data_IF_864528001272
#
_entry.id   IF_864528001272
#
_cell.length_a   1.000
_cell.length_b   1.000
_cell.length_c   1.000
_cell.angle_alpha   90.00
_cell.angle_beta   90.00
_cell.angle_gamma   90.00
#
_symmetry.space_group_name_H-M   'P 1'
#
loop_
_entity.id
_entity.type
_entity.pdbx_description
1 polymer ?
#
# COMPACT_ATOMS: atom_id res chain seq x y z
N UNK A 1 59.05 3.06 -14.79
CA UNK A 1 57.61 2.92 -14.05
C UNK A 1 56.95 2.33 -13.20
N UNK A 2 56.44 2.07 -11.75
CA UNK A 2 55.69 1.07 -10.81
C UNK A 2 54.68 1.56 -11.98
N UNK A 3 53.61 0.69 -11.52
CA UNK A 3 52.49 0.22 -11.58
C UNK A 3 51.39 0.89 -10.46
N UNK A 4 50.07 1.06 -10.03
CA UNK A 4 49.55 1.16 -9.44
C UNK A 4 48.90 0.05 -9.15
N UNK A 5 49.40 -0.09 -7.55
CA UNK A 5 48.84 -1.55 -6.60
C UNK A 5 46.81 -1.49 -6.31
N UNK A 6 46.18 -0.76 -6.84
CA UNK A 6 44.87 -1.30 -6.86
C UNK A 6 44.54 -1.98 -7.69
N UNK A 7 44.22 -2.98 -7.56
CA UNK A 7 43.37 -4.12 -7.79
C UNK A 7 41.72 -4.41 -7.39
N UNK A 8 40.67 -4.59 -8.25
CA UNK A 8 39.56 -4.62 -7.31
C UNK A 8 39.38 -5.66 -8.33
N UNK A 9 38.70 -7.28 -8.13
CA UNK A 9 38.64 -8.07 -9.04
C UNK A 9 38.28 -8.51 -10.40
N UNK A 10 37.52 -6.89 -11.06
CA UNK A 10 37.99 -7.01 -12.43
C UNK A 10 38.63 -5.93 -13.18
N UNK A 11 39.33 -5.01 -12.14
CA UNK A 11 40.40 -3.89 -12.81
C UNK A 11 41.64 -4.23 -11.80
N UNK A 12 42.63 -3.79 -13.34
CA UNK A 12 44.43 -3.13 -12.68
C UNK A 12 44.00 -1.74 -13.16
N UNK A 13 44.49 -1.09 -12.28
CA UNK A 13 44.90 0.45 -12.64
C UNK A 13 46.26 0.42 -13.24
N UNK A 14 46.28 1.09 -14.32
CA UNK A 14 47.35 1.26 -15.35
C UNK A 14 48.62 2.41 -15.10
N UNK A 15 48.02 3.24 -13.87
CA UNK A 15 48.52 4.69 -13.62
C UNK A 15 49.67 3.94 -12.89
N UNK A 16 50.74 5.90 -12.98
CA UNK A 16 51.81 5.75 -12.41
C UNK A 16 51.66 5.86 -10.76
N UNK A 17 52.51 5.13 -10.13
CA UNK A 17 52.29 5.22 -8.56
C UNK A 17 53.12 6.32 -7.84
N UNK A 18 52.40 7.00 -6.83
CA UNK A 18 52.62 8.19 -6.02
C UNK A 18 54.28 7.64 -5.38
N UNK A 19 55.27 8.68 -4.95
CA UNK A 19 56.36 8.25 -4.45
C UNK A 19 55.92 7.82 -2.76
N UNK A 20 54.99 8.29 -2.10
CA UNK A 20 54.70 7.90 -0.47
C UNK A 20 54.12 6.20 -0.77
N UNK A 21 53.15 6.34 -1.73
CA UNK A 21 52.70 4.73 -1.70
C UNK A 21 52.43 4.21 -3.01
N UNK A 22 52.03 3.10 -2.38
CA UNK A 22 51.73 1.81 -3.90
C UNK A 22 50.45 2.34 -5.07
N UNK A 23 49.88 3.45 -4.61
CA UNK A 23 48.86 3.61 -5.44
C UNK A 23 49.35 5.05 -6.10
N UNK A 24 48.42 5.54 -7.49
CA UNK A 24 48.54 6.27 -8.49
C UNK A 24 48.03 7.52 -7.51
N UNK A 25 47.93 8.36 -8.08
CA UNK A 25 46.94 9.71 -7.62
C UNK A 25 45.34 9.69 -7.50
N UNK A 26 45.15 8.81 -7.93
CA UNK A 26 43.79 8.61 -8.41
C UNK A 26 42.78 8.15 -7.06
N UNK A 27 44.13 6.62 -6.77
CA UNK A 27 43.28 5.77 -5.64
C UNK A 27 44.07 5.74 -4.31
N UNK A 28 45.08 6.92 -4.30
CA UNK A 28 46.56 7.45 -3.18
C UNK A 28 44.67 7.87 -2.08
N UNK A 29 44.59 7.36 -0.74
CA UNK A 29 43.83 7.93 0.51
C UNK A 29 43.85 9.62 0.70
N UNK A 30 45.39 9.34 0.44
CA UNK A 30 46.02 10.69 0.96
C UNK A 30 45.22 12.19 1.00
N UNK A 31 44.71 12.81 1.80
CA UNK A 31 44.09 13.90 2.18
C UNK A 31 44.99 15.51 1.68
N UNK A 32 46.37 15.16 1.55
CA UNK A 32 47.29 16.30 1.72
C UNK A 32 47.94 16.03 -0.37
N UNK A 33 47.03 15.21 -1.13
CA UNK A 33 47.43 14.96 -2.21
C UNK A 33 47.09 16.31 -2.97
N UNK A 34 47.92 16.67 -4.38
CA UNK A 34 48.04 18.22 -5.27
C UNK A 34 46.27 17.71 -5.66
N UNK A 35 45.77 18.80 -5.07
CA UNK A 35 44.31 18.28 -5.72
C UNK A 35 44.31 19.14 -7.09
N UNK A 36 45.00 19.92 -7.62
CA UNK A 36 44.71 20.72 -9.61
C UNK A 36 45.72 19.30 -9.78
N UNK A 37 46.52 18.64 -9.63
CA UNK A 37 46.90 17.50 -10.57
C UNK A 37 46.43 16.10 -10.46
N UNK A 38 45.42 16.03 -9.40
CA UNK A 38 44.38 15.09 -9.67
C UNK A 38 43.30 15.65 -10.41
N UNK A 39 42.79 16.84 -10.51
CA UNK A 39 41.68 17.57 -11.19
C UNK A 39 42.03 17.20 -13.13
N UNK A 40 44.04 17.70 -12.97
CA UNK A 40 44.34 17.15 -14.75
C UNK A 40 44.10 15.66 -14.75
N UNK A 41 44.62 15.00 -14.11
CA UNK A 41 44.53 13.29 -14.09
C UNK A 41 42.94 12.71 -14.43
N UNK A 42 42.34 13.28 -13.26
CA UNK A 42 41.08 12.65 -13.72
C UNK A 42 40.11 12.86 -15.03
N UNK A 43 40.23 14.80 -15.34
CA UNK A 43 39.79 15.39 -16.25
C UNK A 43 40.43 14.83 -18.04
N UNK A 44 41.84 14.42 -17.67
CA UNK A 44 42.92 13.90 -18.57
C UNK A 44 41.90 12.30 -19.13
N UNK A 45 42.05 11.55 -17.92
CA UNK A 45 40.66 10.11 -18.19
C UNK A 45 39.84 10.14 -18.42
N UNK A 46 39.15 10.95 -18.50
CA UNK A 46 37.69 11.01 -18.72
C UNK A 46 37.36 11.54 -19.79
N UNK A 47 38.64 11.99 -20.56
CA UNK A 47 38.36 13.08 -21.89
C UNK A 47 39.02 11.81 -22.42
N UNK A 48 40.13 10.96 -22.52
CA UNK A 48 40.57 10.28 -23.24
C UNK A 48 39.31 8.93 -23.10
N UNK A 49 38.93 8.18 -22.48
CA UNK A 49 38.25 7.41 -21.93
C UNK A 49 36.63 7.79 -23.24
N UNK A 50 36.47 8.77 -22.93
CA UNK A 50 35.04 8.78 -23.75
C UNK A 50 35.51 9.36 -25.31
N UNK A 51 36.42 9.63 -25.69
CA UNK A 51 36.89 9.41 -26.97
C UNK A 51 37.09 8.03 -27.72
N UNK A 52 37.76 7.11 -26.62
CA UNK A 52 38.40 6.07 -27.01
C UNK A 52 37.29 5.41 -27.49
N UNK A 53 37.10 4.57 -28.56
CA UNK A 53 36.12 3.93 -29.56
C UNK A 53 36.24 1.90 -28.13
N UNK A 54 37.56 2.04 -28.20
CA UNK A 54 37.76 0.52 -27.46
C UNK A 54 37.85 0.56 -26.11
N UNK A 55 37.11 1.74 -25.58
CA UNK A 55 36.79 1.80 -23.75
C UNK A 55 35.49 1.74 -23.81
N UNK A 56 35.08 0.42 -23.27
CA UNK A 56 33.41 0.60 -23.00
C UNK A 56 32.33 1.30 -22.01
N UNK A 57 33.19 1.74 -21.36
CA UNK A 57 33.05 2.55 -19.80
C UNK A 57 34.19 3.25 -19.35
N UNK A 58 33.50 4.59 -19.11
CA UNK A 58 34.93 5.14 -17.97
C UNK A 58 34.87 4.84 -16.94
N UNK A 59 36.17 4.22 -16.21
CA UNK A 59 36.36 3.53 -15.04
C UNK A 59 37.22 4.40 -14.18
N UNK A 60 36.16 5.23 -12.99
CA UNK A 60 36.39 5.77 -12.03
C UNK A 60 36.10 4.81 -10.86
N UNK A 61 36.28 3.46 -10.63
CA UNK A 61 35.86 2.88 -9.62
C UNK A 61 37.34 3.02 -8.31
N UNK A 62 36.77 2.75 -7.06
CA UNK A 62 38.25 3.24 -6.21
C UNK A 62 38.51 4.05 -6.10
N UNK A 63 38.03 5.46 -6.86
CA UNK A 63 38.70 6.45 -6.83
C UNK A 63 38.47 7.40 -5.42
N UNK A 64 39.90 7.90 -5.08
CA UNK A 64 39.97 8.77 -3.67
C UNK A 64 39.50 10.50 -4.11
N UNK A 65 38.38 11.08 -4.13
CA UNK A 65 38.33 12.12 -4.37
C UNK A 65 39.07 13.40 -2.85
N UNK A 66 39.76 13.62 -3.18
CA UNK A 66 40.78 14.44 -1.87
C UNK A 66 39.94 15.81 -1.23
N UNK A 67 38.64 16.35 -1.64
CA UNK A 67 37.96 17.45 -1.52
C UNK A 67 36.58 17.17 -2.18
N UNK A 68 36.20 18.78 -2.12
CA UNK A 68 34.59 19.23 -3.18
C UNK A 68 34.87 18.79 -4.19
N UNK A 69 34.37 17.88 -4.96
CA UNK A 69 34.00 18.03 -6.27
C UNK A 69 32.79 18.59 -6.87
N UNK A 70 33.47 19.06 -7.84
CA UNK A 70 32.07 19.65 -9.28
C UNK A 70 32.04 19.26 -10.29
N UNK A 71 31.33 18.33 -10.46
CA UNK A 71 31.76 17.37 -11.88
C UNK A 71 31.46 18.18 -12.99
N UNK A 72 30.83 19.26 -13.27
CA UNK A 72 30.32 19.95 -14.83
C UNK A 72 31.92 20.86 -15.11
N UNK A 73 32.98 21.08 -13.79
CA UNK A 73 34.33 21.24 -14.04
C UNK A 73 35.14 19.98 -14.43
N UNK A 74 34.85 18.80 -14.73
CA UNK A 74 35.73 17.86 -15.09
C UNK A 74 35.34 17.43 -16.42
N UNK A 75 33.73 17.49 -16.39
CA UNK A 75 33.49 17.21 -18.08
C UNK A 75 33.39 18.53 -18.68
N UNK A 76 34.09 19.61 -19.02
CA UNK A 76 33.58 20.80 -18.94
C UNK A 76 33.97 20.79 -20.22
N UNK A 77 33.88 21.35 -21.79
CA UNK A 77 34.11 21.49 -22.83
C UNK A 77 34.04 19.57 -23.55
N UNK A 78 33.64 18.88 -23.10
CA UNK A 78 32.88 17.69 -23.23
C UNK A 78 31.92 17.59 -23.50
N UNK A 79 31.70 16.82 -24.84
CA UNK A 79 30.17 16.50 -25.78
C UNK A 79 29.43 15.80 -24.31
N UNK A 80 27.70 15.70 -24.31
CA UNK A 80 27.32 14.59 -23.30
C UNK A 80 27.85 13.27 -23.37
N UNK A 81 28.15 12.68 -22.08
CA UNK A 81 28.95 11.74 -22.24
C UNK A 81 27.88 10.24 -22.37
N UNK A 82 27.77 9.66 -23.50
CA UNK A 82 27.02 8.93 -23.71
C UNK A 82 27.62 7.31 -23.37
N UNK A 83 28.67 7.19 -22.68
CA UNK A 83 29.54 6.15 -22.55
C UNK A 83 28.86 5.98 -20.94
N UNK A 84 28.48 4.67 -20.32
CA UNK A 84 28.86 4.23 -19.13
C UNK A 84 29.85 4.69 -17.98
N UNK A 85 29.67 4.87 -16.86
CA UNK A 85 30.73 5.59 -16.19
C UNK A 85 30.64 4.91 -14.71
N UNK A 86 31.26 4.25 -13.96
CA UNK A 86 32.06 3.49 -12.73
C UNK A 86 32.07 4.24 -11.98
N UNK A 87 32.18 4.43 -11.13
CA UNK A 87 32.22 5.23 -9.76
C UNK A 87 31.86 4.16 -8.64
N UNK A 88 31.96 2.75 -8.74
CA UNK A 88 32.09 1.91 -7.74
C UNK A 88 32.74 1.91 -6.97
N UNK A 89 33.18 2.17 -5.25
CA UNK A 89 33.31 2.52 -4.65
C UNK A 89 34.39 3.11 -4.15
N UNK A 90 34.03 4.43 -5.55
CA UNK A 90 34.85 5.59 -5.33
C UNK A 90 34.36 6.30 -3.84
N UNK A 91 35.69 7.11 -3.04
CA UNK A 91 35.82 7.90 -1.91
C UNK A 91 35.16 9.46 -2.01
N UNK A 92 34.41 10.45 -1.88
CA UNK A 92 34.36 11.38 -1.60
C UNK A 92 34.55 12.15 -0.89
N UNK A 93 35.54 12.71 -0.34
CA UNK A 93 35.73 13.63 0.93
C UNK A 93 34.99 14.16 1.43
N UNK A 94 34.62 15.20 0.28
CA UNK A 94 34.10 16.66 0.88
C UNK A 94 32.84 16.58 0.02
N UNK A 95 32.15 17.69 -0.51
CA UNK A 95 30.76 17.90 -1.13
C UNK A 95 31.02 17.35 -2.52
N UNK A 96 30.27 16.61 -2.92
CA UNK A 96 30.17 16.12 -4.49
C UNK A 96 29.33 16.79 -5.28
N UNK A 97 29.42 17.66 -6.11
CA UNK A 97 28.39 18.18 -6.63
C UNK A 97 28.31 17.90 -8.27
N UNK A 98 27.45 17.26 -8.28
CA UNK A 98 26.74 16.30 -9.57
C UNK A 98 25.38 17.02 -10.31
N UNK A 99 25.35 18.36 -9.93
CA UNK A 99 23.76 19.29 -9.79
C UNK A 99 23.91 19.81 -11.60
N UNK A 100 22.80 19.57 -12.13
CA UNK A 100 22.35 19.26 -13.46
C UNK A 100 22.64 18.42 -14.32
N UNK A 101 23.79 17.27 -13.45
CA UNK A 101 24.67 16.70 -14.38
C UNK A 101 23.59 15.89 -15.27
N UNK A 102 24.48 15.25 -16.81
CA UNK A 102 23.25 14.26 -17.60
C UNK A 102 24.58 13.14 -18.08
N UNK A 103 24.10 12.10 -17.39
CA UNK A 103 24.74 10.81 -17.22
C UNK A 103 23.48 10.29 -18.63
N UNK A 104 24.30 10.22 -20.32
CA UNK A 104 23.57 9.73 -21.32
C UNK A 104 23.66 8.30 -20.95
N UNK A 105 24.70 7.30 -20.37
CA UNK A 105 25.17 5.78 -20.72
C UNK A 105 24.29 5.54 -19.02
N UNK A 106 24.88 4.11 -18.49
CA UNK A 106 24.27 3.59 -17.09
C UNK A 106 25.44 4.32 -16.38
N UNK A 107 25.46 4.34 -15.08
CA UNK A 107 26.18 4.93 -14.02
C UNK A 107 25.93 4.60 -12.73
N UNK A 108 27.28 3.77 -11.72
CA UNK A 108 27.33 3.14 -11.29
C UNK A 108 28.29 3.43 -9.88
N UNK A 109 27.38 4.10 -9.23
CA UNK A 109 27.98 4.30 -7.76
C UNK A 109 27.77 3.63 -6.43
N UNK A 110 27.88 2.32 -6.86
CA UNK A 110 27.77 1.04 -5.85
C UNK A 110 28.77 1.34 -5.04
N UNK A 111 28.24 0.75 -3.90
CA UNK A 111 29.45 0.61 -2.49
C UNK A 111 30.09 2.20 -2.62
N UNK A 112 30.16 3.49 -3.60
CA UNK A 112 30.59 4.35 -2.86
C UNK A 112 30.22 4.92 -1.73
N UNK A 113 30.68 6.11 -1.10
CA UNK A 113 31.09 6.75 -0.24
C UNK A 113 31.04 8.00 0.01
N UNK A 114 29.92 9.11 0.03
CA UNK A 114 30.07 10.86 0.32
C UNK A 114 29.94 10.42 1.82
N UNK A 115 31.16 11.67 1.91
CA UNK A 115 31.41 11.98 3.25
C UNK A 115 30.57 13.67 3.51
N UNK A 116 30.67 14.53 2.51
CA UNK A 116 30.33 15.33 2.33
C UNK A 116 28.55 15.15 1.62
N UNK A 117 28.44 16.52 1.72
CA UNK A 117 26.70 16.43 0.41
C UNK A 117 27.09 16.06 -0.70
N UNK A 118 26.25 15.57 -0.95
CA UNK A 118 26.05 14.71 -2.39
C UNK A 118 24.81 15.53 -2.98
N UNK A 119 25.17 16.55 -4.00
CA UNK A 119 23.80 16.88 -4.96
C UNK A 119 23.63 16.77 -6.42
N UNK A 120 22.58 16.09 -6.72
CA UNK A 120 22.32 15.81 -7.94
C UNK A 120 21.10 16.12 -8.13
N UNK A 121 20.41 17.52 -7.62
CA UNK A 121 19.42 18.46 -7.75
C UNK A 121 19.74 18.19 -9.31
N UNK A 122 18.31 18.02 -9.97
CA UNK A 122 18.38 18.55 -11.23
C UNK A 122 19.00 17.56 -12.51
N UNK A 123 19.85 16.14 -11.68
CA UNK A 123 20.65 15.38 -12.99
C UNK A 123 19.73 14.45 -13.68
N UNK A 124 20.12 14.51 -14.57
CA UNK A 124 19.46 13.08 -15.61
C UNK A 124 20.39 11.94 -16.04
N UNK A 125 19.53 11.14 -15.27
CA UNK A 125 20.14 9.04 -15.75
C UNK A 125 19.96 8.96 -16.99
N UNK A 126 20.15 8.81 -18.16
CA UNK A 126 19.46 8.29 -19.24
C UNK A 126 19.62 6.68 -19.45
N UNK A 127 20.41 6.57 -19.19
CA UNK A 127 20.46 4.48 -18.29
C UNK A 127 20.37 4.35 -16.97
N UNK A 128 20.56 3.07 -16.31
CA UNK A 128 20.58 2.91 -15.22
C UNK A 128 21.79 3.09 -14.60
N UNK A 129 20.74 3.64 -13.12
CA UNK A 129 21.61 4.56 -11.92
C UNK A 129 21.96 3.65 -10.89
N UNK A 130 23.05 2.93 -10.69
CA UNK A 130 23.05 1.97 -9.16
C UNK A 130 23.86 2.55 -7.80
N UNK A 131 23.19 2.76 -6.96
CA UNK A 131 23.57 3.40 -5.88
C UNK A 131 23.79 2.22 -4.63
N UNK A 132 23.85 0.82 -5.21
CA UNK A 132 23.73 -0.26 -4.20
C UNK A 132 24.72 -0.08 -3.25
N UNK A 133 24.12 -0.19 -1.68
CA UNK A 133 25.30 -0.06 -0.68
C UNK A 133 26.36 1.62 -1.33
N UNK A 134 25.17 2.27 -1.26
CA UNK A 134 26.15 3.26 -1.27
C UNK A 134 25.96 4.49 0.06
N UNK A 135 26.62 5.06 0.39
CA UNK A 135 26.73 5.49 1.91
C UNK A 135 27.03 7.22 1.92
N UNK A 136 25.90 7.80 2.30
CA UNK A 136 25.76 9.49 2.33
C UNK A 136 25.30 10.18 3.68
N UNK A 137 26.82 10.45 3.98
CA UNK A 137 26.80 11.04 5.02
C UNK A 137 26.65 12.11 5.53
N UNK A 138 26.68 13.30 4.10
CA UNK A 138 25.47 14.25 4.20
C UNK A 138 24.68 14.33 4.11
N UNK A 139 24.17 15.55 3.71
CA UNK A 139 22.03 15.55 3.24
C UNK A 139 22.64 15.01 1.68
N UNK A 140 22.21 14.45 0.79
CA UNK A 140 21.57 13.94 -0.55
C UNK A 140 20.49 14.35 -0.80
N UNK A 141 21.10 15.50 -2.54
CA UNK A 141 19.88 16.02 -3.22
C UNK A 141 19.67 15.70 -4.21
N UNK A 142 18.28 14.93 -4.20
CA UNK A 142 17.72 14.66 -5.63
C UNK A 142 16.48 14.85 -6.36
N UNK A 143 16.26 16.73 -5.97
CA UNK A 143 15.25 16.84 -6.04
C UNK A 143 15.49 17.61 -7.65
N UNK A 144 13.96 17.06 -7.71
CA UNK A 144 14.18 17.27 -10.00
C UNK A 144 15.02 16.43 -10.79
N UNK A 145 15.30 15.30 -9.88
CA UNK A 145 16.72 14.52 -10.83
C UNK A 145 15.39 13.80 -11.94
N UNK A 146 15.98 13.25 -12.56
CA UNK A 146 15.18 12.32 -13.75
C UNK A 146 16.03 10.56 -14.40
N UNK A 147 15.65 9.73 -13.61
CA UNK A 147 16.02 8.70 -14.16
C UNK A 147 15.29 7.63 -14.61
N UNK A 148 15.73 7.73 -16.59
CA UNK A 148 14.74 7.06 -17.21
C UNK A 148 15.29 5.78 -17.12
N UNK A 149 15.81 4.91 -16.66
CA UNK A 149 16.33 3.54 -16.60
C UNK A 149 15.72 3.30 -15.38
N UNK A 150 16.40 2.46 -14.82
CA UNK A 150 16.42 2.04 -13.82
C UNK A 150 16.89 2.72 -12.37
N UNK A 151 16.38 2.62 -11.38
CA UNK A 151 17.31 3.40 -10.44
C UNK A 151 17.61 2.54 -8.86
N UNK A 152 18.88 1.85 -8.31
CA UNK A 152 18.81 0.55 -7.37
C UNK A 152 20.12 1.39 -6.73
N UNK A 153 18.61 2.02 -4.91
CA UNK A 153 19.36 2.17 -4.18
C UNK A 153 18.98 1.20 -2.75
N UNK A 154 18.95 -0.14 -3.25
CA UNK A 154 19.26 -1.29 -2.59
C UNK A 154 20.14 -1.02 -1.61
N UNK A 155 20.26 -1.32 -0.01
CA UNK A 155 21.24 -1.15 0.98
C UNK A 155 22.36 0.27 1.14
N UNK A 156 21.31 1.03 0.52
CA UNK A 156 22.11 2.29 0.70
C UNK A 156 21.41 2.65 1.74
N UNK A 157 22.55 3.88 2.36
CA UNK A 157 22.27 4.65 4.39
C UNK A 157 22.54 5.99 3.49
N UNK A 158 21.12 6.44 3.93
CA UNK A 158 21.70 8.36 4.49
C UNK A 158 21.25 8.29 5.37
N UNK A 159 22.30 8.84 5.57
CA UNK A 159 22.69 9.69 7.54
C UNK A 159 22.05 11.11 7.63
N UNK A 160 22.69 11.57 6.41
CA UNK A 160 21.66 12.97 6.77
C UNK A 160 20.59 12.90 5.94
N UNK A 161 20.14 14.03 5.99
CA UNK A 161 18.35 14.15 4.85
C UNK A 161 19.08 13.71 3.17
N UNK A 162 17.80 12.88 3.41
CA UNK A 162 17.75 12.62 1.79
C UNK A 162 16.19 13.12 1.08
N UNK A 163 16.64 14.07 -0.02
CA UNK A 163 15.38 14.83 -0.80
C UNK A 163 15.56 14.24 -1.79
N UNK A 164 14.43 13.97 -2.66
CA UNK A 164 13.42 13.61 -3.65
C UNK A 164 12.78 14.26 -4.35
N UNK A 165 12.30 15.70 -3.64
CA UNK A 165 11.27 16.30 -4.08
C UNK A 165 11.33 16.14 -5.61
N UNK A 166 9.94 16.12 -6.16
CA UNK A 166 9.84 15.87 -7.81
C UNK A 166 10.51 15.38 -8.27
N UNK A 167 11.69 14.42 -8.08
CA UNK A 167 12.17 13.32 -8.49
C UNK A 167 11.45 12.63 -9.65
N UNK A 168 11.76 12.09 -10.60
CA UNK A 168 11.14 11.15 -11.88
C UNK A 168 11.49 9.95 -11.81
N UNK A 169 11.59 8.69 -11.85
CA UNK A 169 11.59 7.44 -11.97
C UNK A 169 10.49 6.62 -12.82
N UNK A 170 11.54 6.75 -14.09
CA UNK A 170 10.96 5.81 -15.51
C UNK A 170 10.57 4.90 -15.30
N UNK A 171 11.62 3.93 -15.10
CA UNK A 171 12.22 2.23 -14.60
C UNK A 171 11.58 2.14 -13.41
N UNK A 172 12.28 0.55 -13.57
CA UNK A 172 12.19 0.50 -11.65
C UNK A 172 12.85 0.99 -10.43
N UNK A 173 12.47 1.15 -9.28
CA UNK A 173 13.40 1.71 -8.44
C UNK A 173 13.31 1.23 -7.11
N UNK A 174 14.26 0.29 -6.86
CA UNK A 174 14.80 -0.60 -5.29
C UNK A 174 15.49 0.46 -4.82
N UNK A 175 14.70 0.20 -3.64
CA UNK A 175 15.15 0.92 -2.49
C UNK A 175 14.91 -0.06 -0.82
N UNK A 176 14.88 -1.23 -1.52
CA UNK A 176 15.19 -2.71 -0.43
C UNK A 176 16.37 -2.26 0.73
N UNK A 177 15.74 -2.23 1.84
CA UNK A 177 16.79 -2.42 3.01
C UNK A 177 17.55 -1.28 2.98
N UNK A 178 16.84 -0.24 2.11
CA UNK A 178 17.39 0.80 2.27
C UNK A 178 17.34 1.94 3.79
N UNK A 179 18.53 2.48 4.47
CA UNK A 179 18.60 3.34 5.71
C UNK A 179 18.24 4.52 5.84
N UNK A 180 16.99 5.39 5.71
CA UNK A 180 16.94 6.85 5.96
C UNK A 180 16.92 6.91 7.18
N UNK A 181 18.23 7.53 8.14
CA UNK A 181 18.45 8.07 9.16
C UNK A 181 18.07 9.43 9.40
N UNK A 182 18.40 10.52 8.52
CA UNK A 182 18.00 11.50 8.39
C UNK A 182 16.14 11.63 8.04
N UNK A 183 15.99 13.19 7.87
CA UNK A 183 14.58 13.35 7.19
C UNK A 183 14.58 12.88 5.55
N UNK A 184 13.43 12.68 5.44
CA UNK A 184 12.99 12.12 4.18
C UNK A 184 12.20 12.59 3.22
N UNK A 185 12.40 13.39 1.99
CA UNK A 185 11.30 13.59 1.12
C UNK A 185 10.97 13.58 -0.29
N UNK A 186 10.25 12.57 -0.53
CA UNK A 186 9.31 12.03 -1.56
C UNK A 186 8.36 13.01 -2.34
N UNK A 187 8.29 14.62 -1.86
CA UNK A 187 6.82 14.95 -1.95
C UNK A 187 6.93 15.03 -3.89
N UNK A 188 6.02 15.00 -4.31
CA UNK A 188 5.78 15.30 -5.92
C UNK A 188 6.86 14.27 -6.90
N UNK A 189 7.04 13.38 -5.94
CA UNK A 189 7.79 12.62 -6.91
C UNK A 189 7.13 11.67 -7.64
N UNK A 190 7.44 11.40 -9.21
CA UNK A 190 6.57 10.33 -9.50
C UNK A 190 7.64 8.87 -9.85
N UNK A 191 6.53 8.09 -10.01
CA UNK A 191 7.11 6.58 -10.07
C UNK A 191 6.29 6.25 -10.77
N UNK A 192 6.45 5.55 -12.44
CA UNK A 192 6.20 4.89 -12.84
C UNK A 192 5.97 3.87 -13.38
N UNK A 193 6.60 2.78 -12.75
CA UNK A 193 6.89 1.46 -12.80
C UNK A 193 6.98 1.02 -11.37
N UNK A 194 7.16 -0.27 -11.35
CA UNK A 194 7.17 -0.94 -9.96
C UNK A 194 8.41 -0.11 -8.91
N UNK A 195 7.61 0.01 -7.46
CA UNK A 195 9.07 0.50 -6.45
C UNK A 195 8.86 -0.23 -5.45
N UNK A 196 9.91 -0.41 -5.05
CA UNK A 196 10.54 -1.25 -3.60
C UNK A 196 10.86 -0.66 -2.80
N UNK A 197 10.11 -0.70 -1.38
CA UNK A 197 10.86 -0.12 -0.06
C UNK A 197 10.73 -1.44 0.46
N UNK A 198 10.79 -2.40 0.38
CA UNK A 198 10.77 -3.77 0.79
C UNK A 198 11.77 -3.72 2.12
N UNK A 199 12.25 -3.62 3.71
CA UNK A 199 12.39 -3.64 4.67
C UNK A 199 13.24 -2.21 4.46
N UNK A 200 12.73 -1.01 4.00
CA UNK A 200 13.79 0.55 4.32
C UNK A 200 12.94 1.08 5.70
N UNK A 201 13.98 1.31 6.38
CA UNK A 201 14.07 1.80 7.18
C UNK A 201 13.70 3.44 7.33
N UNK A 202 12.69 4.17 7.98
CA UNK A 202 12.85 5.52 8.14
C UNK A 202 12.67 5.93 9.53
N UNK A 203 14.18 6.40 9.74
CA UNK A 203 14.11 7.08 11.14
C UNK A 203 13.70 8.59 11.57
N UNK A 204 13.63 9.69 10.51
CA UNK A 204 13.50 10.85 10.45
C UNK A 204 12.26 11.12 10.23
N UNK A 205 12.01 12.48 9.97
CA UNK A 205 10.43 13.06 9.06
C UNK A 205 10.81 12.51 7.76
N UNK A 206 9.45 11.86 7.18
CA UNK A 206 9.41 11.18 5.97
C UNK A 206 7.53 11.68 5.50
N UNK A 207 8.16 12.05 3.70
CA UNK A 207 6.76 13.06 3.27
C UNK A 207 6.93 12.13 2.12
N UNK A 208 5.49 11.77 2.04
CA UNK A 208 4.63 11.48 0.41
C UNK A 208 3.65 12.14 0.17
N UNK A 209 3.99 14.26 0.03
CA UNK A 209 3.24 14.52 -0.25
C UNK A 209 2.82 14.67 -1.86
N UNK A 210 1.59 14.85 -2.54
CA UNK A 210 1.43 14.62 -3.84
C UNK A 210 2.09 13.66 -4.38
N UNK A 211 2.70 12.81 -3.86
CA UNK A 211 3.90 11.67 -4.57
C UNK A 211 3.08 10.57 -5.46
N UNK A 212 3.07 10.31 -6.70
CA UNK A 212 2.57 9.64 -8.31
C UNK A 212 3.40 8.21 -7.79
N UNK A 213 1.88 7.78 -7.94
CA UNK A 213 2.27 5.85 -7.58
C UNK A 213 2.16 5.50 -8.91
N UNK A 214 2.29 4.25 -9.59
CA UNK A 214 1.48 3.45 -10.73
C UNK A 214 0.07 3.63 -10.57
N UNK A 215 -0.62 3.43 -11.28
CA UNK A 215 -1.76 3.37 -11.62
C UNK A 215 -2.34 2.31 -12.28
N UNK A 216 -1.80 1.52 -13.23
CA UNK A 216 -1.55 0.47 -14.24
C UNK A 216 -1.82 -0.45 -13.34
N UNK A 217 -1.91 -1.60 -14.43
CA UNK A 217 -2.76 -2.79 -13.58
C UNK A 217 -1.70 -4.09 -13.95
N UNK A 218 -0.21 -3.36 -13.91
CA UNK A 218 1.24 -3.76 -14.13
C UNK A 218 2.45 -3.75 -13.06
N UNK A 219 2.50 -1.89 -12.58
CA UNK A 219 3.24 -2.13 -11.74
C UNK A 219 2.46 -1.76 -10.03
N UNK A 220 3.47 -2.00 -9.26
CA UNK A 220 3.36 -1.94 -7.84
C UNK A 220 4.18 -1.21 -6.91
N UNK A 221 3.63 -0.76 -5.82
CA UNK A 221 4.74 -0.02 -4.77
C UNK A 221 4.73 -0.92 -3.02
N UNK A 222 5.77 -1.33 -3.08
CA UNK A 222 5.54 -2.37 -2.42
C UNK A 222 6.53 -1.69 -0.75
N UNK A 223 5.51 -1.30 0.19
CA UNK A 223 6.15 -1.06 1.72
C UNK A 223 6.31 -2.13 2.27
N UNK A 224 6.11 -3.09 2.21
CA UNK A 224 6.25 -4.44 3.24
C UNK A 224 7.37 -4.42 4.05
N UNK A 225 7.46 -5.09 4.89
CA UNK A 225 8.01 -5.29 6.07
C UNK A 225 9.25 -3.64 6.44
N UNK A 226 8.27 -2.45 5.78
CA UNK A 226 9.12 -1.48 6.31
C UNK A 226 9.13 -0.78 7.70
N UNK A 227 10.24 -0.43 8.41
CA UNK A 227 10.39 -0.09 9.52
C UNK A 227 10.43 2.05 9.96
N UNK A 228 9.41 2.18 9.89
CA UNK A 228 8.91 3.43 10.56
C UNK A 228 9.23 3.71 12.23
N UNK A 229 10.24 4.01 12.36
CA UNK A 229 10.76 4.61 13.96
C UNK A 229 9.85 5.93 14.43
N UNK A 230 9.87 6.78 13.38
CA UNK A 230 8.61 7.74 14.03
C UNK A 230 7.57 8.06 12.65
N UNK A 231 6.34 7.08 13.53
CA UNK A 231 5.30 7.03 12.62
C UNK A 231 4.35 8.27 12.73
N UNK A 232 4.15 9.14 13.27
CA UNK A 232 3.72 10.45 13.76
C UNK A 232 4.53 11.53 12.96
N UNK A 233 5.35 11.27 12.28
CA UNK A 233 6.43 12.11 11.54
C UNK A 233 5.97 11.35 10.04
N UNK A 234 5.54 10.63 10.03
CA UNK A 234 5.61 10.08 8.52
C UNK A 234 4.39 10.78 8.06
N UNK A 235 4.01 10.95 6.96
CA UNK A 235 2.89 11.90 6.07
C UNK A 235 2.69 11.00 4.88
N UNK A 236 1.81 11.05 4.57
CA UNK A 236 0.92 10.39 3.02
C UNK A 236 -0.13 11.56 3.13
N UNK A 237 -0.25 12.84 1.73
CA UNK A 237 -0.82 13.71 1.47
C UNK A 237 -0.56 13.67 0.34
N UNK A 238 -2.23 13.55 -0.43
CA UNK A 238 -2.85 13.32 -1.65
C UNK A 238 -1.95 12.22 -2.61
N UNK A 239 -2.41 11.04 -2.41
CA UNK A 239 -1.47 10.12 -2.63
C UNK A 239 -2.57 8.55 -3.13
N UNK A 240 -2.55 8.10 -3.88
CA UNK A 240 -3.33 7.23 -4.61
C UNK A 240 -2.55 5.63 -4.09
N UNK A 241 -3.20 4.76 -2.93
CA UNK A 241 -2.75 3.78 -2.49
C UNK A 241 -3.68 2.48 -3.08
N UNK A 242 -3.90 2.60 -4.56
CA UNK A 242 -4.79 1.72 -5.55
C UNK A 242 -3.98 0.70 -5.59
N UNK A 243 -2.51 1.01 -5.65
CA UNK A 243 -1.50 -0.69 -6.09
C UNK A 243 -0.64 -0.56 -4.73
N UNK A 244 -0.72 0.12 -3.45
CA UNK A 244 0.00 -0.19 -2.93
C UNK A 244 -0.15 -1.24 -1.52
N UNK A 245 1.36 -1.93 -1.32
CA UNK A 245 1.33 -3.44 -0.48
C UNK A 245 1.73 -2.39 0.67
N UNK A 246 1.58 -2.93 1.68
CA UNK A 246 1.71 -2.55 3.24
C UNK A 246 1.90 -3.54 4.35
N UNK A 247 2.26 -4.78 3.27
CA UNK A 247 2.44 -6.28 4.30
C UNK A 247 3.24 -5.78 5.64
N UNK A 248 2.86 -6.96 7.26
CA UNK A 248 3.94 -6.51 7.75
C UNK A 248 4.59 -5.12 8.42
N UNK A 249 4.00 -4.06 7.59
CA UNK A 249 4.56 -2.43 8.13
C UNK A 249 3.66 -2.14 9.02
N UNK A 250 4.02 -1.61 9.80
CA UNK A 250 2.95 -0.92 11.16
C UNK A 250 2.80 0.38 10.95
N UNK A 251 1.73 0.57 10.42
CA UNK A 251 0.62 1.92 10.20
C UNK A 251 0.29 2.37 11.51
N UNK A 252 0.41 2.06 12.10
CA UNK A 252 -0.05 3.07 13.36
C UNK A 252 0.63 4.26 13.75
N UNK A 253 -0.57 5.35 14.22
CA UNK A 253 0.05 6.91 14.16
C UNK A 253 0.74 7.46 12.61
N UNK A 254 0.69 6.86 11.79
CA UNK A 254 1.21 7.44 10.36
C UNK A 254 0.02 8.01 9.73
N UNK A 255 0.23 9.20 9.25
CA UNK A 255 -0.27 10.36 8.98
C UNK A 255 -0.92 10.61 7.28
N UNK A 256 -2.07 10.09 7.50
CA UNK A 256 -3.43 9.96 5.95
C UNK A 256 -4.15 11.10 5.62
N UNK A 257 -3.79 12.09 5.25
CA UNK A 257 -4.72 13.45 4.74
C UNK A 257 -4.67 13.22 2.92
N UNK A 258 -6.20 12.94 2.38
CA UNK A 258 -6.33 12.94 1.46
C UNK A 258 -6.02 12.03 0.18
N UNK A 259 -5.71 10.97 0.71
CA UNK A 259 -5.04 9.59 0.53
C UNK A 259 -6.23 8.66 -0.03
N UNK A 260 -5.80 8.00 -1.47
CA UNK A 260 -6.93 7.17 -2.12
C UNK A 260 -6.62 5.61 -2.26
N UNK A 261 -7.66 4.72 -1.51
CA UNK A 261 -7.63 3.40 -1.11
C UNK A 261 -7.92 2.75 -2.80
N UNK A 262 -7.34 1.56 -2.84
CA UNK A 262 -8.19 0.87 -3.75
C UNK A 262 -9.66 0.44 -3.60
N UNK A 263 -10.56 0.49 -4.40
CA UNK A 263 -12.35 0.22 -4.49
C UNK A 263 -12.35 -0.99 -4.75
N UNK A 264 -13.40 -2.03 -4.07
CA UNK A 264 -14.03 -2.94 -4.20
C UNK A 264 -15.52 -2.66 -4.56
N UNK A 265 -16.10 -3.05 -5.20
CA UNK A 265 -18.07 -3.02 -5.12
C UNK A 265 -18.60 -4.36 -4.68
N UNK A 266 -19.33 -3.96 -3.70
CA UNK A 266 -20.20 -5.33 -3.04
C UNK A 266 -20.74 -5.96 -4.08
N UNK A 267 -20.92 -7.51 -3.56
CA UNK A 267 -21.61 -8.73 -4.78
C UNK A 267 -22.80 -8.20 -5.04
N UNK A 268 -23.30 -7.50 -4.17
CA UNK A 268 -25.17 -8.10 -4.22
C UNK A 268 -25.41 -6.36 -5.00
N UNK A 269 -24.82 -5.40 -4.84
CA UNK A 269 -25.47 -3.97 -5.09
C UNK A 269 -23.72 -3.04 -5.39
N UNK A 270 -23.37 -3.71 -6.64
CA UNK A 270 -22.08 -3.25 -7.28
C UNK A 270 -21.89 -1.17 -7.58
N UNK A 271 -22.91 -0.68 -7.92
CA UNK A 271 -22.88 0.14 -7.34
C UNK A 271 -22.04 1.03 -6.22
N UNK A 272 -22.43 0.58 -5.05
CA UNK A 272 -21.68 1.04 -4.05
C UNK A 272 -20.30 0.20 -3.59
N UNK A 273 -19.41 0.66 -3.18
CA UNK A 273 -17.73 0.44 -3.81
C UNK A 273 -17.22 0.66 -2.18
N UNK A 274 -16.71 0.25 -1.33
CA UNK A 274 -15.98 0.75 0.03
C UNK A 274 -14.55 0.39 -0.46
N UNK A 275 -14.05 1.06 0.25
CA UNK A 275 -12.43 0.91 0.33
C UNK A 275 -11.45 0.07 0.89
N UNK A 276 -10.90 -0.48 0.23
CA UNK A 276 -9.86 -1.92 0.62
C UNK A 276 -8.55 -1.85 0.48
N UNK A 277 -7.79 -2.51 0.91
CA UNK A 277 -6.01 -2.40 0.75
C UNK A 277 -6.01 -3.42 -0.07
N UNK A 278 -4.89 -3.05 -1.02
CA UNK A 278 -4.52 -3.92 -2.44
C UNK A 278 -3.82 -4.85 -1.72
N UNK A 279 -3.02 -4.96 -0.77
CA UNK A 279 -3.01 -6.53 -0.11
C UNK A 279 -3.86 -7.49 -0.11
N UNK A 280 -4.88 -7.22 0.36
CA UNK A 280 -6.34 -7.98 0.03
C UNK A 280 -6.48 -8.34 -1.30
N UNK A 281 -6.69 -7.54 -2.19
CA UNK A 281 -7.15 -7.72 -3.83
C UNK A 281 -5.88 -8.94 -4.45
N UNK A 282 -4.59 -8.65 -3.95
CA UNK A 282 -3.77 -9.85 -4.46
C UNK A 282 -3.78 -11.05 -3.69
N UNK A 283 -4.11 -10.77 -2.42
CA UNK A 283 -4.07 -12.44 -1.33
C UNK A 283 -5.45 -12.86 -2.62
N UNK A 284 -6.64 -11.94 -2.45
CA UNK A 284 -7.68 -12.93 -3.19
C UNK A 284 -7.29 -13.31 -4.76
N UNK A 285 -6.54 -12.55 -5.20
CA UNK A 285 -6.60 -12.61 -6.42
C UNK A 285 -5.40 -14.56 -6.54
N UNK A 286 -4.37 -14.56 -5.50
CA UNK A 286 -3.79 -15.54 -5.52
C UNK A 286 -4.37 -17.07 -4.81
N UNK A 287 -5.24 -17.24 -3.67
CA UNK A 287 -5.99 -17.74 -3.57
C UNK A 287 -7.46 -18.33 -4.87
N UNK A 288 -7.11 -17.53 -5.75
CA UNK A 288 -8.26 -17.93 -6.91
C UNK A 288 -7.02 -19.02 -7.84
N UNK A 289 -6.28 -18.18 -8.10
CA UNK A 289 -5.18 -19.16 -8.59
C UNK A 289 -4.61 -20.41 -8.35
N UNK A 290 -4.48 -20.83 -6.90
CA UNK A 290 -4.46 -22.14 -6.15
C UNK A 290 -5.81 -22.93 -6.81
N UNK A 291 -6.95 -21.75 -6.35
CA UNK A 291 -8.20 -22.93 -6.59
C UNK A 291 -8.26 -23.86 -7.46
N UNK A 292 -7.54 -22.90 -9.20
CA UNK A 292 -7.90 -23.42 -10.35
C UNK A 292 -6.75 -23.60 -10.68
N UNK A 293 -5.96 -24.60 -9.51
CA UNK A 293 -5.00 -25.24 -10.25
C UNK A 293 -3.53 -24.80 -11.03
N UNK A 294 -3.80 -23.22 -11.28
CA UNK A 294 -2.54 -22.05 -11.73
C UNK A 294 -1.48 -22.13 -10.92
N UNK A 295 -1.52 -22.97 -10.09
CA UNK A 295 0.04 -22.68 -8.61
C UNK A 295 1.04 -22.99 -9.43
N UNK A 296 1.59 -21.65 -9.68
CA UNK A 296 2.72 -20.84 -9.90
C UNK A 296 2.95 -20.42 -8.48
N UNK A 297 4.51 -20.67 -8.05
CA UNK A 297 5.06 -20.44 -7.02
C UNK A 297 4.85 -18.71 -6.75
N UNK A 298 4.20 -18.04 -5.63
CA UNK A 298 3.97 -16.54 -5.57
C UNK A 298 5.77 -16.09 -6.17
N UNK A 299 5.27 -15.18 -7.33
CA UNK A 299 6.81 -14.15 -7.23
C UNK A 299 6.90 -13.58 -6.07
N UNK A 300 7.01 -13.95 -4.87
CA UNK A 300 7.45 -13.46 -3.81
C UNK A 300 8.89 -12.79 -4.10
N UNK A 301 8.83 -11.37 -3.63
CA UNK A 301 9.92 -10.78 -3.88
C UNK A 301 11.03 -11.35 -3.31
N UNK A 302 12.10 -11.81 -4.25
CA UNK A 302 13.35 -12.15 -3.51
C UNK A 302 13.55 -11.87 -2.10
N UNK A 303 13.27 -12.48 -0.62
CA UNK A 303 13.56 -12.51 0.62
C UNK A 303 12.36 -12.31 1.21
N UNK A 304 11.34 -12.59 0.93
CA UNK A 304 9.84 -12.73 1.57
C UNK A 304 9.93 -13.96 1.93
N UNK A 305 10.02 -14.50 3.22
CA UNK A 305 10.08 -15.83 3.43
C UNK A 305 8.46 -16.30 3.90
N UNK A 306 7.39 -15.57 4.01
CA UNK A 306 5.86 -16.10 4.00
C UNK A 306 4.91 -15.96 3.24
N UNK A 307 4.04 -16.22 2.57
CA UNK A 307 3.01 -15.76 1.84
C UNK A 307 1.92 -14.65 2.43
N UNK A 308 1.33 -14.14 1.99
CA UNK A 308 0.32 -12.98 2.57
C UNK A 308 -0.76 -14.45 2.84
N UNK A 309 -1.36 -13.50 4.27
CA UNK A 309 -1.89 -14.41 4.93
C UNK A 309 -3.70 -13.65 5.21
N UNK A 310 -4.66 -14.11 5.35
CA UNK A 310 -5.86 -13.30 6.06
C UNK A 310 -5.55 -12.83 7.44
N UNK A 311 -5.05 -13.50 8.32
CA UNK A 311 -4.53 -12.67 9.69
C UNK A 311 -3.42 -11.19 9.33
N UNK A 312 -2.36 -11.32 8.66
CA UNK A 312 -1.83 -10.39 8.35
C UNK A 312 -2.44 -8.71 7.65
N UNK A 313 -3.27 -9.08 6.85
CA UNK A 313 -4.04 -8.53 5.90
C UNK A 313 -5.53 -7.64 7.20
N UNK A 314 -5.87 -8.68 7.88
CA UNK A 314 -6.74 -8.29 8.95
C UNK A 314 -6.13 -7.35 10.32
N UNK A 315 -4.93 -7.43 10.26
CA UNK A 315 -4.06 -6.75 11.59
C UNK A 315 -3.76 -5.18 10.92
N UNK A 316 -3.29 -5.45 9.21
CA UNK A 316 -3.08 -4.52 8.49
C UNK A 316 -4.45 -3.17 8.72
N UNK A 317 -5.29 -4.16 8.33
CA UNK A 317 -6.84 -3.11 8.48
C UNK A 317 -7.20 -2.17 9.98
N UNK A 318 -6.61 -3.48 11.34
CA UNK A 318 -7.05 -2.63 12.57
C UNK A 318 -6.56 -2.27 12.76
N UNK A 319 -4.85 -1.97 12.18
CA UNK A 319 -3.80 -0.66 12.43
C UNK A 319 -4.47 0.80 11.57
N UNK A 320 -5.23 0.45 10.92
CA UNK A 320 -5.75 1.67 9.77
C UNK A 320 -7.42 2.00 10.19
N UNK A 321 -7.90 0.96 10.80
CA UNK A 321 -9.10 1.42 11.45
C UNK A 321 -9.12 1.84 12.49
N UNK A 322 -7.98 2.22 13.52
CA UNK A 322 -7.80 2.67 15.08
C UNK A 322 -7.31 3.97 14.42
N UNK A 323 -6.48 4.00 13.29
CA UNK A 323 -5.72 5.53 13.05
C UNK A 323 -6.95 6.45 12.62
N UNK A 324 -7.86 5.95 11.85
CA UNK A 324 -8.98 6.68 11.19
C UNK A 324 -9.80 6.83 12.40
N UNK A 325 -10.02 6.11 13.26
CA UNK A 325 -10.43 6.69 14.27
C UNK A 325 -10.41 7.52 15.68
N UNK A 326 -9.20 7.58 15.42
CA UNK A 326 -8.43 8.32 16.00
C UNK A 326 -8.14 10.01 15.33
N UNK A 327 -8.04 9.83 14.24
CA UNK A 327 -8.32 11.36 13.27
C UNK A 327 -10.09 11.49 13.10
N UNK A 328 -11.14 11.07 13.69
CA UNK A 328 -12.02 11.48 13.70
C UNK A 328 -12.68 10.67 11.91
N UNK A 329 -12.33 10.14 11.38
CA UNK A 329 -12.18 9.75 10.02
C UNK A 329 -13.15 8.75 9.99
N UNK A 330 -14.71 8.60 10.10
CA UNK A 330 -15.20 7.19 11.30
C UNK A 330 -16.09 6.93 9.35
N UNK A 331 -15.82 7.17 8.82
CA UNK A 331 -16.35 6.79 7.48
C UNK A 331 -15.07 5.72 6.89
N UNK A 332 -13.96 6.17 6.70
CA UNK A 332 -13.15 5.45 5.90
C UNK A 332 -12.73 4.29 7.45
N UNK A 333 -12.87 4.78 8.31
CA UNK A 333 -12.20 3.70 9.23
C UNK A 333 -13.85 2.52 9.58
N UNK A 334 -15.07 2.60 9.05
CA UNK A 334 -16.27 2.05 8.56
C UNK A 334 -15.79 0.60 7.70
N UNK A 335 -15.27 0.99 6.49
CA UNK A 335 -14.41 0.95 5.73
C UNK A 335 -13.30 0.02 5.78
N UNK A 336 -12.19 0.04 6.43
CA UNK A 336 -11.28 -0.41 7.22
C UNK A 336 -11.92 -1.66 8.43
N UNK A 337 -13.32 -1.29 8.74
CA UNK A 337 -13.77 -2.61 9.79
C UNK A 337 -14.43 -3.49 8.93
N UNK A 338 -14.97 -3.06 7.76
CA UNK A 338 -16.17 -4.07 6.88
C UNK A 338 -14.41 -5.27 6.36
N UNK A 339 -13.28 -4.23 6.06
CA UNK A 339 -11.78 -5.11 5.61
C UNK A 339 -11.34 -6.29 6.49
N UNK A 340 -11.54 -5.51 7.91
CA UNK A 340 -11.08 -6.85 8.99
C UNK A 340 -11.90 -7.79 9.07
N UNK A 341 -12.77 -7.88 9.36
CA UNK A 341 -14.06 -8.44 9.75
C UNK A 341 -14.13 -9.21 8.43
N UNK A 342 -13.69 -9.39 6.96
CA UNK A 342 -13.35 -10.08 5.57
C UNK A 342 -12.34 -11.07 6.08
N UNK A 343 -11.65 -10.01 6.31
CA UNK A 343 -10.31 -11.14 6.21
C UNK A 343 -10.56 -11.56 7.44
N UNK A 344 -10.93 -11.99 8.76
CA UNK A 344 -11.30 -12.92 9.83
C UNK A 344 -11.96 -13.80 9.71
N UNK A 345 -13.28 -13.34 8.53
CA UNK A 345 -13.97 -14.51 7.96
C UNK A 345 -12.94 -15.66 7.23
N UNK A 346 -12.05 -15.14 6.61
CA UNK A 346 -11.03 -15.74 5.56
C UNK A 346 -9.93 -16.47 6.39
N UNK A 347 -9.87 -16.38 7.42
CA UNK A 347 -8.41 -16.52 8.30
C UNK A 347 -8.76 -17.90 8.72
N UNK A 348 -7.97 -19.31 8.52
CA UNK A 348 -8.29 -20.43 9.08
C UNK A 348 -8.56 -20.38 10.94
N UNK A 349 -7.66 -19.78 11.80
CA UNK A 349 -8.30 -19.75 12.64
C UNK A 349 -9.24 -19.26 13.23
N UNK A 350 -9.79 -18.76 13.00
CA UNK A 350 -11.17 -18.12 13.15
C UNK A 350 -12.09 -19.19 13.21
N UNK A 351 -12.59 -19.07 14.86
CA UNK A 351 -13.69 -20.49 15.25
C UNK A 351 -14.70 -20.65 13.86
N UNK A 352 -15.06 -21.88 13.77
CA UNK A 352 -15.81 -22.45 12.62
C UNK A 352 -17.08 -22.04 12.27
N UNK A 353 -18.42 -21.89 13.65
CA UNK A 353 -18.92 -21.16 13.92
C UNK A 353 -19.21 -19.49 13.69
N UNK A 354 -17.89 -19.39 14.04
CA UNK A 354 -17.45 -17.60 13.80
C UNK A 354 -17.66 -17.20 12.09
N UNK A 355 -16.73 -18.36 11.57
CA UNK A 355 -16.51 -18.10 10.28
C UNK A 355 -17.46 -18.30 9.13
N UNK A 356 -18.59 -19.69 9.85
CA UNK A 356 -19.10 -20.22 8.79
C UNK A 356 -20.29 -19.56 8.47
N UNK A 357 -21.22 -18.90 9.89
CA UNK A 357 -22.15 -19.01 10.31
C UNK A 357 -22.18 -17.30 10.64
N UNK A 358 -21.79 -17.05 11.88
CA UNK A 358 -22.07 -15.66 12.77
C UNK A 358 -21.53 -14.54 11.73
N UNK A 359 -20.67 -14.49 11.24
CA UNK A 359 -20.02 -13.41 10.39
C UNK A 359 -20.23 -13.26 8.92
N UNK A 360 -20.56 -14.54 8.36
CA UNK A 360 -21.68 -13.88 7.18
C UNK A 360 -22.94 -13.66 7.35
N UNK A 361 -23.72 -14.39 8.02
CA UNK A 361 -24.98 -14.11 8.46
C UNK A 361 -24.33 -12.10 8.94
N UNK A 362 -24.13 -11.95 9.53
CA UNK A 362 -23.68 -10.71 10.13
C UNK A 362 -23.51 -9.34 9.41
N UNK A 363 -22.58 -9.55 8.33
CA UNK A 363 -22.15 -9.20 7.06
C UNK A 363 -23.72 -8.88 6.22
N UNK A 364 -24.42 -10.17 5.51
CA UNK A 364 -25.23 -9.98 5.09
C UNK A 364 -26.45 -8.91 5.75
N UNK A 365 -26.93 -9.39 6.84
CA UNK A 365 -28.20 -8.47 7.33
C UNK A 365 -27.32 -6.91 7.75
N UNK A 366 -26.63 -6.55 8.26
CA UNK A 366 -25.81 -5.43 8.90
C UNK A 366 -24.37 -4.99 8.19
N UNK A 367 -23.96 -5.65 7.58
CA UNK A 367 -22.89 -5.42 7.10
C UNK A 367 -21.52 -5.10 7.96
N UNK A 368 -22.08 -6.00 9.13
CA UNK A 368 -20.64 -5.62 10.25
C UNK A 368 -20.92 -4.44 11.18
N UNK A 369 -22.22 -3.73 11.07
CA UNK A 369 -23.08 -3.02 11.33
C UNK A 369 -22.88 -1.58 10.84
N UNK A 370 -22.20 -1.53 9.72
CA UNK A 370 -21.75 -0.36 9.41
C UNK A 370 -22.96 0.48 8.36
N UNK A 371 -24.42 -0.40 8.39
CA UNK A 371 -25.42 -0.51 7.12
C UNK A 371 -26.56 -0.26 8.32
N UNK A 372 -26.88 0.54 8.76
CA UNK A 372 -28.20 0.70 9.58
C UNK A 372 -29.61 0.44 8.20
N UNK A 373 -29.36 0.58 6.89
CA UNK A 373 -30.64 0.53 6.21
C UNK A 373 -31.16 -0.76 6.09
N UNK A 374 -29.83 -2.00 5.75
CA UNK A 374 -30.13 -3.18 5.46
C UNK A 374 -31.13 -4.21 6.34
N UNK A 375 -30.86 -4.31 7.65
CA UNK A 375 -31.84 -4.95 8.74
C UNK A 375 -32.73 -4.08 8.81
N UNK A 376 -33.14 -2.87 8.28
CA UNK A 376 -34.53 -2.00 8.23
C UNK A 376 -35.35 -3.06 6.76
N UNK A 377 -34.83 -2.79 5.86
CA UNK A 377 -35.13 -3.41 4.69
C UNK A 377 -35.79 -4.90 4.55
N UNK A 378 -34.24 -5.64 5.37
CA UNK A 378 -34.51 -7.32 5.38
C UNK A 378 -35.92 -7.16 6.30
N UNK A 379 -36.29 -6.21 7.20
CA UNK A 379 -37.25 -6.16 8.52
C UNK A 379 -38.27 -6.33 7.44
N UNK A 380 -38.71 -4.91 7.10
CA UNK A 380 -39.88 -4.86 6.15
C UNK A 380 -40.08 -6.05 4.92
N UNK A 381 -39.19 -6.27 3.99
CA UNK A 381 -39.40 -7.46 3.41
C UNK A 381 -39.91 -8.89 4.16
N UNK A 382 -39.19 -9.35 5.17
CA UNK A 382 -39.53 -10.73 6.21
C UNK A 382 -40.72 -10.42 6.83
N UNK A 383 -41.41 -9.21 7.38
CA UNK A 383 -42.61 -8.92 7.67
C UNK A 383 -43.49 -9.39 6.67
N UNK A 384 -43.11 -8.90 5.33
CA UNK A 384 -44.18 -9.57 4.27
C UNK A 384 -44.33 -10.84 3.87
N UNK A 385 -43.36 -11.48 4.29
CA UNK A 385 -43.02 -12.90 4.09
C UNK A 385 -43.99 -13.76 5.67
N UNK A 386 -43.98 -12.82 6.56
CA UNK A 386 -44.46 -13.49 7.46
C UNK A 386 -46.27 -13.30 7.72
N UNK A 387 -46.56 -12.30 6.90
CA UNK A 387 -47.77 -11.72 6.50
C UNK A 387 -48.49 -12.87 5.52
N UNK A 388 -47.85 -13.33 4.30
CA UNK A 388 -48.15 -14.37 4.05
C UNK A 388 -48.71 -16.01 4.42
N UNK A 389 -47.49 -15.97 5.72
CA UNK A 389 -47.54 -17.10 6.38
C UNK A 389 -48.47 -17.32 7.47
N UNK A 390 -49.10 -16.13 7.85
CA UNK A 390 -50.35 -15.66 9.03
C UNK A 390 -51.59 -15.96 7.86
N UNK A 391 -51.59 -15.25 6.70
CA UNK A 391 -52.80 -15.47 5.55
C UNK A 391 -53.49 -17.07 5.53
N UNK A 392 -51.77 -18.02 5.19
CA UNK A 392 -52.13 -19.23 5.03
C UNK A 392 -52.52 -20.15 6.38
N UNK A 393 -52.00 -19.48 7.94
CA UNK A 393 -51.89 -20.29 8.67
C UNK A 393 -53.46 -19.96 9.59
N UNK A 394 -54.08 -18.89 9.17
CA UNK A 394 -55.40 -17.93 9.64
C UNK A 394 -55.42 -17.67 10.98
N UNK A 395 -56.13 -16.26 11.09
CA UNK A 395 -56.22 -15.56 12.19
C UNK A 395 -57.58 -14.93 12.79
N UNK A 396 -57.47 -14.85 13.60
CA UNK A 396 -59.16 -13.63 13.71
C UNK A 396 -58.64 -12.95 13.96
N UNK A 397 -59.38 -11.81 13.43
CA UNK A 397 -59.22 -10.27 13.51
C UNK A 397 -60.43 -9.61 14.44
N UNK A 398 -60.29 -8.41 15.30
CA UNK A 398 -61.10 -7.80 16.01
C UNK A 398 -61.23 -8.06 17.80
N UNK A 399 -60.95 -6.64 18.71
CA UNK A 399 -61.20 -7.23 20.01
C UNK A 399 -62.18 -7.67 20.49
N UNK A 400 -63.34 -7.76 19.93
CA UNK A 400 -64.76 -8.20 20.35
C UNK A 400 -65.56 -9.37 19.73
N UNK A 401 -65.99 -9.98 20.24
CA UNK A 401 -66.95 -11.07 20.12
C UNK A 401 -67.95 -10.98 18.90
N UNK A 402 -68.25 -11.49 18.07
CA UNK A 402 -67.70 -12.71 16.98
C UNK A 402 -66.61 -12.04 16.61
N UNK A 403 -65.00 -12.56 16.40
CA UNK A 403 -64.35 -12.32 15.85
C UNK A 403 -64.22 -12.60 14.03
N UNK A 404 -63.62 -11.30 13.51
CA UNK A 404 -63.73 -11.83 11.94
C UNK A 404 -62.06 -13.07 11.87
N UNK A 405 -62.64 -13.93 11.08
CA UNK A 405 -61.81 -15.61 10.41
C UNK A 405 -61.22 -14.99 9.39
N UNK A 406 -60.05 -15.43 9.30
CA UNK A 406 -59.01 -14.67 7.93
C UNK A 406 -58.23 -15.83 8.03
N UNK A 407 -58.46 -16.74 6.84
CA UNK A 407 -57.86 -18.15 6.64
C UNK A 407 -58.00 -18.20 4.98
N UNK A 408 -56.73 -18.57 4.40
CA UNK A 408 -56.30 -18.47 3.24
C UNK A 408 -55.98 -19.99 3.12
N UNK A 409 -55.84 -21.00 4.14
CA UNK A 409 -55.43 -22.17 3.81
C UNK A 409 -55.97 -23.04 2.80
N UNK A 410 -56.97 -22.17 1.47
CA UNK A 410 -57.29 -22.34 0.71
C UNK A 410 -56.93 -22.28 -0.84
N UNK A 411 -55.85 -21.30 -0.43
CA UNK A 411 -55.34 -21.19 -1.72
C UNK A 411 -55.34 -21.41 -3.05
N UNK A 412 -55.86 -22.72 -3.27
CA UNK A 412 -56.12 -23.69 -4.64
C UNK A 412 -57.17 -24.27 -4.89
N UNK A 413 -58.05 -22.65 -4.06
CA UNK A 413 -59.67 -23.59 -4.42
C UNK A 413 -60.44 -21.98 -5.06
N UNK A 414 -60.31 -20.71 -5.38
CA UNK A 414 -60.36 -19.84 -6.25
C UNK A 414 -61.71 -19.03 -5.45
N UNK A 415 -61.24 -17.57 -4.97
CA UNK A 415 -61.57 -16.77 -5.24
C UNK A 415 -60.79 -15.59 -4.62
N UNK A 416 -60.02 -14.56 -5.23
CA UNK A 416 -59.28 -13.27 -4.90
C UNK A 416 -59.53 -12.42 -4.64
N UNK A 417 -60.58 -12.26 -4.12
CA UNK A 417 -60.91 -11.18 -3.01
C UNK A 417 -62.01 -11.21 -2.09
N UNK A 418 -60.96 -10.87 -0.66
CA UNK A 418 -61.06 -9.29 -0.49
C UNK A 418 -59.43 -9.28 0.11
N UNK A 419 -58.30 -10.11 -0.77
CA UNK A 419 -57.11 -10.00 -0.67
C UNK A 419 -56.42 -8.82 -0.30
N UNK A 420 -56.29 -8.12 -0.61
CA UNK A 420 -55.71 -6.51 -0.70
C UNK A 420 -56.19 -6.32 1.32
N UNK A 421 -57.10 -6.12 1.64
CA UNK A 421 -57.62 -5.66 3.26
C UNK A 421 -57.28 -6.91 4.36
N UNK A 422 -57.27 -8.23 4.03
CA UNK A 422 -56.82 -9.18 4.77
C UNK A 422 -55.18 -9.36 4.69
N UNK A 423 -54.75 -9.41 3.62
CA UNK A 423 -53.40 -8.50 3.59
C UNK A 423 -52.75 -7.72 4.39
N UNK A 424 -53.57 -6.55 5.02
CA UNK A 424 -52.82 -5.48 5.45
C UNK A 424 -52.95 -5.81 6.92
N UNK A 425 -54.34 -6.62 7.22
CA UNK A 425 -54.35 -7.19 8.71
C UNK A 425 -53.23 -8.25 8.84
N UNK A 426 -52.60 -9.05 7.42
CA UNK A 426 -52.03 -9.89 8.56
C UNK A 426 -50.46 -8.94 8.53
N UNK A 427 -50.34 -8.26 7.71
CA UNK A 427 -48.90 -7.44 7.36
C UNK A 427 -49.18 -6.82 8.77
N UNK A 428 -49.97 -6.18 9.28
CA UNK A 428 -49.78 -5.43 10.90
C UNK A 428 -49.72 -6.60 12.00
N UNK A 429 -50.16 -7.59 12.11
CA UNK A 429 -49.91 -8.47 12.75
C UNK A 429 -48.17 -9.17 13.01
N UNK A 430 -47.79 -9.12 11.25
CA UNK A 430 -46.37 -9.39 11.51
C UNK A 430 -45.41 -8.27 12.19
N UNK A 431 -45.77 -7.10 11.87
CA UNK A 431 -44.99 -5.98 12.42
C UNK A 431 -45.50 -5.82 14.01
N UNK A 432 -46.47 -6.27 14.29
CA UNK A 432 -46.89 -6.58 16.02
C UNK A 432 -46.83 -7.91 16.70
N UNK A 433 -46.32 -8.64 16.23
CA UNK A 433 -45.98 -9.99 16.25
C UNK A 433 -45.49 -10.27 17.56
N UNK A 434 -44.69 -9.06 18.20
CA UNK A 434 -44.17 -9.00 19.40
C UNK A 434 -45.41 -8.60 20.50
N UNK A 435 -46.49 -8.32 20.26
CA UNK A 435 -47.33 -8.02 21.22
C UNK A 435 -48.81 -9.11 20.73
N UNK A 436 -48.76 -10.18 20.84
CA UNK A 436 -49.31 -11.12 20.94
C UNK A 436 -50.52 -11.59 22.20
N UNK A 437 -50.77 -9.86 22.78
CA UNK A 437 -52.12 -9.51 23.58
C UNK A 437 -53.09 -8.38 22.38
N UNK A 438 -52.40 -8.06 21.53
CA UNK A 438 -53.54 -7.23 20.83
C UNK A 438 -54.71 -7.84 19.82
N UNK A 439 -55.25 -7.12 19.05
CA UNK A 439 -56.12 -7.50 18.70
C UNK A 439 -56.74 -8.80 17.48
N UNK A 440 -55.17 -9.67 17.84
CA UNK A 440 -55.32 -10.70 16.46
C UNK A 440 -55.09 -11.70 17.33
N UNK A 441 -55.37 -13.44 17.09
CA UNK A 441 -55.03 -14.78 17.48
C UNK A 441 -54.96 -15.18 16.47
N UNK A 442 -54.05 -16.28 16.42
CA UNK A 442 -53.76 -16.85 15.14
C UNK A 442 -54.59 -18.58 15.56
N UNK A 443 -54.91 -18.83 14.66
CA UNK A 443 -55.93 -20.47 14.52
C UNK A 443 -55.40 -21.52 14.74
N UNK A 444 -54.02 -21.63 13.70
CA UNK A 444 -53.38 -23.14 13.79
C UNK A 444 -52.27 -23.53 14.59
N UNK A 445 -51.81 -24.46 15.60
CA UNK A 445 -51.03 -24.56 16.35
C UNK A 445 -49.50 -24.47 15.27
N UNK A 446 -49.60 -24.88 14.47
CA UNK A 446 -48.71 -23.69 13.74
C UNK A 446 -48.15 -22.43 13.40
N UNK A 447 -49.56 -22.07 13.20
CA UNK A 447 -49.22 -20.73 13.25
C UNK A 447 -48.14 -19.95 14.49
N UNK A 448 -48.50 -20.07 15.84
CA UNK A 448 -47.63 -19.94 17.25
C UNK A 448 -46.18 -20.65 16.82
N UNK A 449 -45.79 -21.27 16.12
CA UNK A 449 -44.20 -21.31 15.70
C UNK A 449 -44.29 -20.51 14.63
N UNK A 450 -44.85 -19.97 13.71
CA UNK A 450 -44.62 -18.81 12.87
C UNK A 450 -44.86 -17.48 13.91
N UNK A 451 -45.71 -17.00 14.48
CA UNK A 451 -45.44 -16.03 15.46
C UNK A 451 -44.48 -15.98 16.17
N UNK A 452 -43.73 -17.20 16.98
CA UNK A 452 -42.62 -16.88 17.88
C UNK A 452 -41.69 -17.18 17.12
N UNK A 453 -41.25 -17.17 15.74
CA UNK A 453 -40.23 -17.14 14.92
C UNK A 453 -40.11 -15.54 14.37
N UNK A 454 -41.84 -15.52 14.20
CA UNK A 454 -41.52 -13.73 14.08
C UNK A 454 -40.56 -13.00 14.70
N UNK A 455 -41.59 -12.91 15.93
CA UNK A 455 -40.67 -12.38 17.11
C UNK A 455 -39.09 -12.50 17.47
N UNK A 456 -38.97 -13.33 17.16
CA UNK A 456 -37.45 -13.52 17.67
C UNK A 456 -36.77 -12.90 16.46
N UNK A 457 -36.93 -13.34 15.26
CA UNK A 457 -36.51 -12.92 13.88
C UNK A 457 -36.43 -11.33 14.18
N UNK A 458 -37.41 -10.65 14.40
CA UNK A 458 -37.80 -9.43 14.74
C UNK A 458 -37.17 -8.41 15.71
N UNK A 459 -37.16 -9.18 16.69
CA UNK A 459 -36.24 -8.43 17.67
C UNK A 459 -34.87 -8.63 17.33
N UNK A 460 -34.25 -9.37 16.75
CA UNK A 460 -33.17 -9.87 16.21
C UNK A 460 -32.35 -8.20 15.29
N UNK A 461 -33.45 -8.54 14.33
CA UNK A 461 -33.19 -7.61 13.39
C UNK A 461 -33.35 -5.90 13.64
N UNK A 462 -33.98 -5.77 14.80
CA UNK A 462 -33.83 -4.53 15.65
C UNK A 462 -32.82 -4.13 16.31
N UNK A 463 -32.42 -5.28 17.19
CA UNK A 463 -31.03 -5.03 18.06
C UNK A 463 -29.72 -4.79 16.82
N UNK A 464 -29.95 -5.27 15.46
CA UNK A 464 -29.20 -4.99 14.71
C UNK A 464 -28.98 -3.77 13.89
N UNK A 465 -30.39 -3.03 13.88
CA UNK A 465 -30.70 -1.92 13.55
C UNK A 465 -30.10 -0.89 14.39
N UNK A 466 -30.53 -1.04 15.35
CA UNK A 466 -29.83 -0.15 16.76
C UNK A 466 -28.39 -0.01 17.01
N UNK A 467 -27.76 -1.35 16.84
CA UNK A 467 -26.55 -1.03 16.75
C UNK A 467 -25.70 -0.38 15.41
N UNK A 468 -26.39 -0.37 14.51
CA UNK A 468 -26.01 -0.27 13.32
C UNK A 468 -26.01 1.38 13.38
N UNK A 469 -27.49 2.05 14.29
CA UNK A 469 -27.40 3.31 14.29
C UNK A 469 -27.14 4.07 15.31
N UNK A 470 -26.65 3.34 16.31
CA UNK A 470 -25.67 3.46 17.51
C UNK A 470 -24.07 4.27 17.04
N UNK A 471 -23.88 3.28 16.41
CA UNK A 471 -22.78 3.35 15.75
C UNK A 471 -22.81 4.74 14.54
N UNK A 472 -23.97 4.85 13.57
CA UNK A 472 -23.97 6.05 12.87
C UNK A 472 -24.07 6.65 13.98
N UNK A 473 -24.60 6.93 14.67
CA UNK A 473 -24.62 8.39 15.42
C UNK A 473 -23.34 8.92 16.51
N UNK A 474 -22.48 7.82 16.35
CA UNK A 474 -21.34 8.50 17.28
C UNK A 474 -20.24 8.63 16.44
N UNK A 475 -20.40 9.02 15.09
CA UNK A 475 -19.65 9.50 13.89
C UNK A 475 -20.25 11.01 13.87
#
# INVERSE_FOLDING_TARGET
>A
MKDCSYTDLFYHCTLDVEERTSLCILHSPDAEKDKAKFLEVLRGKVQRDSKDGGVPAIRLHGVVFPGPLVWSKVVSGLPTIAKPINFRGAAFSGDANFWRATFGGDVNFSEATFSGDADFVGATFSGDADFVGATFSGDAGFSGATFSGNADFSWATFTGDADFVGATFSGDTQLRETAFRGNTDFSWATFTQDAFFHRATFKGRTLFQHTKFPTDNESSVRLEDATVESPEEFFFEDVNFSRVLFLRTNLTRVQFTDVTWAKKPERFLPWIKHSVLFDQLELEKEESRLRNGSGGVLTIAEGVNEPPTARLVANLYRQLRLNYEGSKQEVEAGHFYIGQMDMRRRDPDTGWFTRRLALPVYRAVAMYGESAWRPLVLYLFTSFLFAVLYLYAGFYWGGEEPREAVDYAWLWGGSFLPFGGDFLKAWYLSLTAGNLRGNAQVMADWGLIVAYANMVWDIFLIALFVIALRRHFRR
#
